data_IF_485516499904
#
_entry.id   IF_485516499904
#
_cell.length_a   1.000
_cell.length_b   1.000
_cell.length_c   1.000
_cell.angle_alpha   90.00
_cell.angle_beta   90.00
_cell.angle_gamma   90.00
#
_symmetry.space_group_name_H-M   'P 1'
#
loop_
_entity.id
_entity.type
_entity.pdbx_description
1 polymer ?
#
# COMPACT_ATOMS: atom_id res chain seq x y z
N UNK A 1 6.07 10.35 5.20
CA UNK A 1 4.84 10.26 4.61
C UNK A 1 4.73 8.30 4.07
N UNK A 2 3.08 7.60 4.03
CA UNK A 2 3.38 6.19 3.31
C UNK A 2 2.80 5.77 3.14
N UNK A 3 2.94 5.81 1.66
CA UNK A 3 1.90 5.48 0.67
C UNK A 3 2.02 4.20 0.12
N UNK A 4 1.63 3.53 -0.82
CA UNK A 4 0.92 1.80 -1.33
C UNK A 4 2.56 2.22 -2.24
N UNK A 5 2.89 1.35 -2.64
CA UNK A 5 4.25 1.11 -3.07
C UNK A 5 4.44 0.96 -4.82
N UNK A 6 3.33 1.83 -5.14
CA UNK A 6 2.98 2.00 -7.12
C UNK A 6 3.02 2.73 -7.33
N UNK A 7 3.39 2.63 -8.70
CA UNK A 7 3.29 3.89 -9.89
C UNK A 7 1.92 4.73 -9.60
N UNK A 8 1.96 5.70 -9.79
CA UNK A 8 0.20 6.67 -10.04
C UNK A 8 -0.46 5.74 -11.32
N UNK A 9 -1.52 5.35 -10.73
CA UNK A 9 -2.64 4.50 -12.11
C UNK A 9 -2.30 3.00 -11.90
N UNK A 10 -1.31 2.52 -11.33
CA UNK A 10 -0.99 1.06 -11.43
C UNK A 10 -1.44 0.49 -10.30
N UNK A 11 -2.12 -1.14 -10.02
CA UNK A 11 -2.59 -1.62 -9.01
C UNK A 11 -1.40 -1.43 -7.96
N UNK A 12 -1.91 -1.61 -6.60
CA UNK A 12 -1.39 -1.71 -5.04
C UNK A 12 -0.48 -3.08 -5.56
N UNK A 13 0.61 -3.53 -5.78
CA UNK A 13 1.13 -4.62 -5.45
C UNK A 13 1.21 -5.31 -3.76
N UNK A 14 0.42 -6.86 -3.66
CA UNK A 14 0.00 -6.89 -2.86
C UNK A 14 1.25 -8.08 -1.67
N UNK A 15 2.45 -8.59 -2.48
CA UNK A 15 3.43 -8.90 -2.56
C UNK A 15 4.63 -8.24 -2.35
N UNK A 16 6.03 -8.46 -2.07
CA UNK A 16 7.08 -7.58 -2.48
C UNK A 16 7.33 -7.67 -3.74
N UNK A 17 7.58 -9.35 -4.19
CA UNK A 17 8.26 -9.49 -5.73
C UNK A 17 7.39 -8.61 -6.61
N UNK A 18 5.88 -8.45 -6.55
CA UNK A 18 4.97 -7.44 -7.28
C UNK A 18 5.59 -5.89 -7.67
N UNK A 19 6.11 -5.69 -6.43
CA UNK A 19 6.75 -4.33 -6.30
C UNK A 19 7.48 -3.57 -7.44
N UNK A 20 7.51 -3.12 -8.20
CA UNK A 20 8.36 -2.45 -9.50
C UNK A 20 9.65 -2.19 -9.40
N UNK A 21 10.76 -3.06 -9.63
CA UNK A 21 12.16 -2.69 -9.26
C UNK A 21 12.73 -1.16 -9.38
N UNK A 22 12.08 0.05 -10.03
CA UNK A 22 12.25 1.43 -10.32
C UNK A 22 11.80 1.89 -8.84
N UNK A 23 10.98 1.10 -8.11
CA UNK A 23 10.80 1.78 -6.73
C UNK A 23 11.52 1.45 -5.82
N UNK A 24 12.18 0.67 -6.12
CA UNK A 24 13.02 -0.31 -4.82
C UNK A 24 14.39 0.43 -5.23
N UNK A 25 14.51 0.86 -6.23
CA UNK A 25 16.05 1.69 -6.91
C UNK A 25 15.89 2.99 -5.69
N UNK A 26 14.46 4.17 -6.00
CA UNK A 26 14.52 5.10 -5.84
C UNK A 26 14.56 5.49 -4.31
N UNK A 27 13.78 4.04 -3.77
CA UNK A 27 13.75 4.38 -1.92
C UNK A 27 15.31 5.03 -1.58
N UNK A 28 15.14 5.80 -0.28
CA UNK A 28 16.72 5.64 0.24
C UNK A 28 16.82 4.21 1.12
N UNK A 29 15.51 4.16 1.50
CA UNK A 29 15.77 2.33 1.94
C UNK A 29 14.93 1.33 2.05
N UNK A 30 15.15 0.38 2.04
CA UNK A 30 14.32 -0.90 1.69
C UNK A 30 14.36 -1.45 2.70
N UNK A 31 13.37 -1.45 3.64
CA UNK A 31 13.57 -3.03 5.16
C UNK A 31 13.09 -4.18 4.71
N UNK A 32 14.14 -4.84 4.72
CA UNK A 32 14.85 -6.55 4.27
C UNK A 32 14.04 -7.41 6.04
N UNK A 33 12.46 -6.85 5.65
CA UNK A 33 11.36 -7.81 6.43
C UNK A 33 10.79 -8.53 5.74
N UNK A 34 10.27 -10.15 5.69
CA UNK A 34 9.61 -10.45 5.27
C UNK A 34 8.86 -10.42 3.31
N UNK A 35 10.44 -9.96 2.95
CA UNK A 35 10.28 -10.27 1.61
C UNK A 35 9.81 -10.81 0.59
N UNK A 36 10.06 -12.47 1.42
CA UNK A 36 9.66 -13.57 0.74
C UNK A 36 7.97 -14.50 0.90
N UNK A 37 7.54 -13.49 1.82
CA UNK A 37 6.25 -13.43 2.11
C UNK A 37 5.47 -13.39 1.16
N UNK A 38 4.81 -14.67 0.51
CA UNK A 38 3.77 -14.04 -0.54
C UNK A 38 2.31 -14.48 -0.27
N UNK A 39 1.75 -14.55 0.77
CA UNK A 39 0.47 -14.25 1.39
C UNK A 39 -0.14 -12.94 1.28
N UNK A 40 -1.40 -13.50 0.30
CA UNK A 40 -1.91 -12.23 -0.29
C UNK A 40 -3.37 -11.95 0.81
N UNK A 41 -3.34 -10.60 1.17
CA UNK A 41 -4.15 -9.77 1.75
C UNK A 41 -4.69 -8.76 1.13
N UNK A 42 -5.97 -8.40 1.63
CA UNK A 42 -6.87 -7.46 1.31
C UNK A 42 -6.42 -5.95 1.53
N UNK A 43 -6.28 -5.26 1.23
CA UNK A 43 -5.99 -3.82 1.62
C UNK A 43 -6.59 -3.28 2.57
N UNK A 44 -5.90 -2.28 3.33
CA UNK A 44 -6.69 -1.77 3.93
C UNK A 44 -7.83 -0.69 4.39
N UNK A 45 -8.58 -0.69 4.88
CA UNK A 45 -10.05 0.32 4.20
C UNK A 45 -9.81 1.56 4.70
N UNK A 46 -9.73 2.33 4.07
CA UNK A 46 -9.84 3.61 3.96
C UNK A 46 -11.48 4.46 4.65
N UNK A 47 -11.43 5.63 5.54
CA UNK A 47 -12.65 5.76 6.16
C UNK A 47 -12.00 6.59 6.70
N UNK A 48 -13.51 7.82 6.25
CA UNK A 48 -13.93 9.74 6.01
C UNK A 48 -14.06 9.56 7.08
N UNK A 49 -13.52 10.63 8.14
CA UNK A 49 -14.78 10.82 9.11
C UNK A 49 -15.00 12.56 8.55
N UNK A 50 -16.28 12.75 8.82
CA UNK A 50 -17.05 13.88 8.48
C UNK A 50 -17.45 14.71 9.87
N UNK A 51 -18.29 15.76 9.88
CA UNK A 51 -18.66 16.69 10.91
C UNK A 51 -19.86 15.72 11.45
N UNK A 52 -19.74 15.71 13.04
CA UNK A 52 -20.77 14.87 14.10
C UNK A 52 -20.17 14.03 14.04
N UNK A 53 -19.05 13.25 13.79
CA UNK A 53 -18.85 11.56 14.25
C UNK A 53 -19.36 11.03 12.65
N UNK A 54 -19.83 10.87 12.38
CA UNK A 54 -20.11 10.33 10.55
C UNK A 54 -19.29 9.70 10.02
N UNK A 55 -18.84 8.70 9.48
CA UNK A 55 -18.11 7.61 8.95
C UNK A 55 -18.39 7.24 7.62
N UNK A 56 -17.85 7.47 6.94
CA UNK A 56 -17.95 7.14 5.41
C UNK A 56 -16.74 6.22 4.45
N UNK A 57 -17.05 5.32 3.96
CA UNK A 57 -15.93 4.11 3.60
C UNK A 57 -15.83 4.81 2.39
N UNK A 58 -14.63 5.06 2.08
CA UNK A 58 -13.92 5.83 0.70
C UNK A 58 -13.40 4.58 -0.09
N UNK A 59 -12.96 3.40 0.37
CA UNK A 59 -12.52 1.82 0.13
C UNK A 59 -12.55 0.90 1.26
N UNK A 60 -13.03 -0.71 0.95
CA UNK A 60 -13.05 -1.44 1.54
C UNK A 60 -11.54 -2.36 1.18
#
# INVERSE_FOLDING_TARGET
MSTSANKTGEPTPAVYAEVDPAIVRAAEHVVSWRQADDARVAPSRVVRLGPGGTLQVVRE
#
